data_IF_756406745595
#
_entry.id   IF_756406745595
#
_cell.length_a   1.000
_cell.length_b   1.000
_cell.length_c   1.000
_cell.angle_alpha   90.00
_cell.angle_beta   90.00
_cell.angle_gamma   90.00
#
_symmetry.space_group_name_H-M   'P 1'
#
loop_
_entity.id
_entity.type
_entity.pdbx_description
1 polymer ?
#
# COMPACT_ATOMS: atom_id res chain seq x y z
N UNK A 1 -21.88 -57.56 35.93
CA UNK A 1 -22.45 -56.22 35.01
C UNK A 1 -21.68 -54.66 35.01
N UNK A 2 -21.75 -54.23 36.47
CA UNK A 2 -21.61 -53.62 36.56
C UNK A 2 -19.48 -52.70 36.58
N UNK A 3 -18.65 -53.43 36.23
CA UNK A 3 -17.11 -53.53 35.98
C UNK A 3 -17.38 -53.34 34.57
N UNK A 4 -17.84 -53.72 33.61
CA UNK A 4 -17.89 -53.76 32.47
C UNK A 4 -18.35 -52.46 31.67
N UNK A 5 -19.19 -51.52 32.68
CA UNK A 5 -20.14 -50.55 32.40
C UNK A 5 -19.07 -49.27 32.86
N UNK A 6 -18.29 -49.29 33.83
CA UNK A 6 -17.31 -48.78 33.73
C UNK A 6 -16.52 -48.09 33.54
N UNK A 7 -15.64 -49.73 32.37
CA UNK A 7 -14.72 -49.66 31.31
C UNK A 7 -15.71 -48.94 30.04
N UNK A 8 -16.77 -48.99 29.96
CA UNK A 8 -17.42 -48.32 28.58
C UNK A 8 -16.98 -47.06 28.54
N UNK A 9 -17.61 -46.53 30.03
CA UNK A 9 -17.64 -44.74 30.51
C UNK A 9 -16.67 -44.31 30.34
N UNK A 10 -15.36 -44.93 30.69
CA UNK A 10 -13.77 -45.05 30.76
C UNK A 10 -13.12 -44.77 29.14
N UNK A 11 -13.83 -45.40 28.23
CA UNK A 11 -13.78 -45.49 26.47
C UNK A 11 -14.36 -44.56 25.96
N UNK A 12 -15.37 -43.93 26.58
CA UNK A 12 -16.00 -43.30 26.12
C UNK A 12 -15.30 -41.91 26.48
N UNK A 13 -14.77 -41.68 27.39
CA UNK A 13 -14.06 -39.93 27.93
C UNK A 13 -13.09 -40.49 27.47
N UNK A 14 -11.86 -40.82 26.97
CA UNK A 14 -10.70 -40.90 25.71
C UNK A 14 -11.37 -40.68 24.55
N UNK A 15 -12.62 -40.89 23.96
CA UNK A 15 -12.81 -40.47 22.56
C UNK A 15 -13.29 -39.37 22.29
N UNK A 16 -13.27 -38.20 23.20
CA UNK A 16 -13.71 -37.01 23.04
C UNK A 16 -12.62 -35.88 23.18
N UNK A 17 -11.65 -36.18 22.27
CA UNK A 17 -10.22 -35.57 21.34
C UNK A 17 -10.69 -34.97 20.50
N UNK A 18 -11.38 -34.05 20.70
CA UNK A 18 -12.19 -32.66 19.88
C UNK A 18 -10.68 -32.52 19.29
N UNK A 19 -9.93 -32.97 18.34
CA UNK A 19 -9.03 -32.20 17.73
C UNK A 19 -9.03 -30.85 17.12
N UNK A 20 -8.49 -30.43 18.13
CA UNK A 20 -8.36 -28.52 18.36
C UNK A 20 -7.73 -28.23 17.18
N UNK A 21 -8.65 -27.41 16.02
CA UNK A 21 -7.78 -27.15 14.80
C UNK A 21 -7.46 -25.94 14.77
N UNK A 22 -6.04 -26.25 15.15
CA UNK A 22 -5.09 -24.90 15.10
C UNK A 22 -5.64 -24.43 13.73
N UNK A 23 -5.86 -23.13 14.29
CA UNK A 23 -6.37 -22.04 13.46
C UNK A 23 -4.81 -22.07 13.03
N UNK A 24 -4.50 -21.97 11.84
CA UNK A 24 -3.76 -22.24 10.59
C UNK A 24 -3.49 -20.94 10.57
N UNK A 25 -2.94 -19.97 11.76
CA UNK A 25 -2.10 -18.88 11.26
C UNK A 25 -1.42 -18.20 10.55
N UNK A 26 -2.23 -17.83 9.45
CA UNK A 26 -1.45 -17.24 8.11
C UNK A 26 0.07 -16.69 8.68
N UNK A 27 0.95 -16.99 8.22
CA UNK A 27 2.10 -16.41 9.04
C UNK A 27 2.46 -15.45 7.69
N UNK A 28 2.65 -14.14 8.46
CA UNK A 28 3.15 -13.14 7.90
C UNK A 28 4.54 -13.26 7.14
N UNK A 29 4.14 -13.70 6.10
CA UNK A 29 5.80 -13.94 5.47
C UNK A 29 6.49 -12.04 4.58
N UNK A 30 7.59 -11.62 4.86
CA UNK A 30 8.25 -10.37 5.05
C UNK A 30 7.79 -10.14 3.17
N UNK A 31 7.14 -8.97 3.18
CA UNK A 31 6.99 -8.84 1.82
C UNK A 31 8.27 -7.90 0.76
N UNK A 32 9.23 -8.40 -0.16
CA UNK A 32 10.25 -7.54 -0.70
C UNK A 32 9.72 -7.04 -2.50
N UNK A 33 9.57 -5.65 -1.91
CA UNK A 33 9.42 -5.20 -3.32
C UNK A 33 10.03 -4.87 -4.28
N UNK A 34 11.48 -5.58 -4.42
CA UNK A 34 12.00 -5.39 -5.42
C UNK A 34 12.15 -6.72 -6.00
N UNK A 35 11.57 -8.22 -5.65
CA UNK A 35 11.47 -9.51 -5.70
C UNK A 35 10.20 -9.49 -6.65
N UNK A 36 8.98 -9.10 -5.81
CA UNK A 36 7.52 -9.00 -6.15
C UNK A 36 7.15 -8.48 -7.74
N UNK A 37 8.28 -7.52 -7.98
CA UNK A 37 7.97 -7.00 -9.40
C UNK A 37 9.09 -7.87 -10.29
N UNK A 38 9.61 -8.56 -10.30
CA UNK A 38 10.05 -9.59 -11.18
C UNK A 38 9.35 -10.09 -11.76
N UNK A 39 9.75 -11.00 -13.01
CA UNK A 39 9.34 -11.92 -13.40
C UNK A 39 9.24 -13.53 -13.08
N UNK A 40 7.81 -13.97 -13.13
CA UNK A 40 7.57 -15.13 -12.07
C UNK A 40 7.49 -16.21 -13.26
N UNK A 41 8.29 -17.34 -12.62
CA UNK A 41 8.13 -18.87 -13.34
C UNK A 41 6.99 -19.57 -12.51
N UNK A 42 5.84 -19.82 -12.86
CA UNK A 42 5.02 -20.87 -12.45
C UNK A 42 4.66 -22.17 -13.50
N UNK A 43 5.44 -22.87 -12.92
CA UNK A 43 5.14 -24.43 -13.45
C UNK A 43 6.10 -23.90 -15.15
N UNK A 44 5.00 -24.22 -16.06
CA UNK A 44 5.56 -23.48 -17.45
C UNK A 44 5.30 -22.69 -18.12
N UNK A 45 4.66 -21.39 -17.27
CA UNK A 45 4.13 -20.44 -17.60
C UNK A 45 5.26 -19.58 -17.06
N UNK A 46 5.48 -18.44 -17.65
CA UNK A 46 6.28 -17.09 -17.36
C UNK A 46 5.29 -15.95 -17.47
N UNK A 47 5.31 -15.36 -16.27
CA UNK A 47 4.38 -14.65 -15.72
C UNK A 47 5.41 -13.08 -15.76
N UNK A 48 5.45 -12.15 -17.46
CA UNK A 48 6.05 -11.10 -16.79
C UNK A 48 6.05 -10.24 -15.90
N UNK A 49 7.36 -9.04 -15.71
CA UNK A 49 7.12 -8.16 -14.58
C UNK A 49 6.36 -7.46 -14.57
N UNK A 50 5.39 -6.78 -14.16
CA UNK A 50 4.51 -5.31 -13.85
C UNK A 50 5.71 -4.45 -14.68
N UNK A 51 4.73 -3.83 -16.05
CA UNK A 51 5.12 -2.53 -16.56
C UNK A 51 5.46 -1.50 -15.58
N UNK A 52 6.37 -0.78 -15.14
CA UNK A 52 7.05 0.77 -14.78
C UNK A 52 5.70 1.40 -14.19
N UNK A 53 5.33 2.07 -13.46
CA UNK A 53 4.76 2.87 -13.11
C UNK A 53 4.97 3.96 -13.79
N UNK A 54 4.47 5.18 -14.36
CA UNK A 54 4.62 6.28 -14.86
C UNK A 54 4.62 7.11 -13.94
N UNK A 55 5.23 8.41 -14.09
CA UNK A 55 6.13 9.05 -13.15
C UNK A 55 4.29 10.07 -12.82
N UNK A 56 2.97 10.02 -13.61
CA UNK A 56 2.16 10.95 -13.69
C UNK A 56 1.64 10.11 -12.68
N UNK A 57 1.14 8.74 -12.65
CA UNK A 57 0.61 7.95 -11.56
C UNK A 57 0.88 7.25 -10.39
N UNK A 58 2.31 7.39 -9.83
CA UNK A 58 2.95 7.30 -8.70
C UNK A 58 2.35 7.69 -7.33
N UNK A 59 1.53 8.69 -7.22
CA UNK A 59 0.60 8.77 -6.27
C UNK A 59 -0.57 7.98 -6.57
N UNK A 60 -1.30 7.41 -7.41
CA UNK A 60 -2.72 7.28 -7.09
C UNK A 60 -3.87 7.80 -6.92
N UNK A 61 -4.91 7.69 -6.98
CA UNK A 61 -6.36 7.89 -5.61
C UNK A 61 -5.73 7.94 -4.60
N UNK A 62 -5.36 6.75 -3.97
CA UNK A 62 -4.94 6.45 -2.37
C UNK A 62 -3.81 5.98 -2.32
N UNK A 63 -3.10 6.96 -1.42
CA UNK A 63 -1.99 6.37 -1.06
C UNK A 63 -1.41 6.09 0.77
N UNK A 64 -0.89 5.24 1.01
CA UNK A 64 -0.98 4.54 2.45
C UNK A 64 0.94 4.61 2.21
N UNK A 65 1.34 5.05 3.11
CA UNK A 65 2.63 5.15 3.49
C UNK A 65 3.28 4.12 5.22
N UNK A 66 3.36 3.32 4.80
CA UNK A 66 3.90 2.53 6.08
C UNK A 66 5.12 3.56 7.10
N UNK A 67 5.07 3.57 7.84
CA UNK A 67 6.08 4.58 8.43
C UNK A 67 6.49 3.60 9.74
N UNK A 68 6.16 2.75 10.26
CA UNK A 68 6.79 2.02 11.35
C UNK A 68 5.30 0.39 11.43
N UNK A 69 5.55 -0.44 12.62
CA UNK A 69 4.96 -1.71 12.06
C UNK A 69 3.59 -1.00 13.08
N UNK A 70 3.27 -0.27 13.26
CA UNK A 70 1.60 0.91 14.24
C UNK A 70 1.47 1.42 13.43
N UNK A 71 1.98 2.37 12.65
CA UNK A 71 1.79 3.68 12.30
C UNK A 71 1.63 3.70 10.69
N UNK A 72 0.31 4.35 9.83
CA UNK A 72 0.92 4.67 8.41
C UNK A 72 0.04 5.69 8.06
N UNK A 73 0.79 6.82 7.29
CA UNK A 73 0.35 8.06 6.58
C UNK A 73 -0.61 7.54 5.52
N UNK A 74 -2.00 8.42 5.39
CA UNK A 74 -2.92 8.22 4.48
C UNK A 74 -2.62 9.86 3.66
N UNK A 75 -2.81 9.75 2.61
CA UNK A 75 -3.32 10.99 1.83
C UNK A 75 -3.96 10.23 0.57
N UNK A 76 -4.82 11.10 -0.12
CA UNK A 76 -6.07 11.31 -1.35
C UNK A 76 -5.41 12.27 -2.49
N UNK A 77 -5.53 11.83 -3.49
CA UNK A 77 -5.87 12.71 -4.70
C UNK A 77 -6.85 12.34 -5.52
N UNK A 78 -7.65 13.93 -6.11
CA UNK A 78 -8.11 13.40 -7.24
C UNK A 78 -8.40 12.11 -8.11
N UNK A 79 -9.54 11.63 -8.37
CA UNK A 79 -9.73 10.42 -9.36
C UNK A 79 -8.82 10.83 -10.64
N UNK A 80 -8.40 9.68 -11.06
CA UNK A 80 -7.63 9.23 -12.26
C UNK A 80 -7.99 8.80 -13.22
N UNK A 81 -8.42 9.43 -14.06
CA UNK A 81 -9.04 9.19 -15.32
C UNK A 81 -8.98 8.42 -16.11
N UNK A 82 -9.40 7.75 -17.43
CA UNK A 82 -8.64 6.27 -17.88
C UNK A 82 -7.20 6.58 -18.83
N UNK A 83 -6.82 5.45 -17.51
CA UNK A 83 -5.30 5.19 -18.36
C UNK A 83 -5.11 4.37 -19.21
N UNK A 84 -4.48 5.29 -20.36
CA UNK A 84 -4.19 4.58 -21.88
C UNK A 84 -2.83 4.39 -21.51
N UNK A 85 -2.19 3.08 -21.89
CA UNK A 85 -0.97 3.16 -21.57
C UNK A 85 -0.03 3.21 -22.44
N UNK A 86 1.00 4.52 -22.76
CA UNK A 86 2.12 4.00 -23.65
C UNK A 86 2.98 3.48 -23.19
N UNK A 87 4.01 3.16 -24.04
CA UNK A 87 4.96 2.13 -23.26
C UNK A 87 6.27 3.23 -22.77
N UNK A 88 6.46 4.52 -23.75
CA UNK A 88 7.22 5.19 -23.30
C UNK A 88 7.30 6.30 -22.41
N UNK A 89 6.15 5.93 -21.53
CA UNK A 89 6.02 7.10 -20.11
C UNK A 89 7.10 7.04 -19.07
N UNK A 90 7.52 8.21 -19.30
CA UNK A 90 8.54 8.80 -17.82
C UNK A 90 8.29 7.96 -16.35
N UNK A 91 8.95 7.11 -16.02
CA UNK A 91 9.04 6.67 -14.67
C UNK A 91 9.56 7.73 -13.42
N UNK A 92 9.64 8.56 -13.76
CA UNK A 92 9.91 9.84 -12.79
C UNK A 92 9.07 10.33 -12.14
N UNK A 93 8.60 10.25 -10.45
CA UNK A 93 7.60 10.79 -10.03
C UNK A 93 7.12 12.43 -10.16
N UNK A 94 5.82 12.58 -10.42
CA UNK A 94 5.67 13.84 -10.78
C UNK A 94 5.82 14.81 -9.37
N UNK A 95 6.35 15.91 -9.23
CA UNK A 95 6.27 16.87 -8.17
C UNK A 95 4.50 17.21 -7.83
N UNK A 96 3.75 16.64 -7.01
CA UNK A 96 2.50 16.82 -6.16
C UNK A 96 2.43 17.95 -5.47
N UNK A 97 3.38 18.93 -4.96
CA UNK A 97 3.44 19.74 -3.59
C UNK A 97 2.81 19.01 -2.97
N UNK A 98 2.90 17.77 -2.24
CA UNK A 98 2.27 16.84 -1.20
C UNK A 98 2.43 17.71 0.00
N UNK A 99 1.85 17.94 0.94
CA UNK A 99 2.20 19.19 2.28
C UNK A 99 2.05 18.00 3.53
N UNK A 100 2.53 18.31 4.68
CA UNK A 100 3.00 17.46 5.89
C UNK A 100 1.26 17.87 6.54
N UNK A 101 0.98 18.71 6.12
CA UNK A 101 -0.86 18.75 6.90
C UNK A 101 -1.58 17.94 6.03
N UNK A 102 -1.19 17.66 4.34
CA UNK A 102 -2.60 16.57 3.69
C UNK A 102 -2.09 14.84 4.49
N UNK A 103 -1.22 14.73 5.20
CA UNK A 103 -1.01 13.43 5.56
C UNK A 103 -1.39 13.31 7.15
N UNK A 104 -2.67 12.46 6.67
CA UNK A 104 -3.60 11.80 8.03
C UNK A 104 -2.40 10.67 8.61
N UNK A 105 -2.37 10.50 9.70
CA UNK A 105 -2.41 9.30 10.72
C UNK A 105 -3.14 8.26 10.90
N UNK A 106 -3.07 6.93 10.64
CA UNK A 106 -4.15 6.16 10.38
C UNK A 106 -3.03 5.11 11.65
N UNK A 107 -3.58 4.78 12.62
CA UNK A 107 -3.33 3.63 13.67
C UNK A 107 -4.44 2.49 13.37
N UNK A 108 -3.09 1.64 13.67
CA UNK A 108 -3.60 -0.13 13.18
C UNK A 108 -4.97 -0.57 13.94
N UNK A 109 -5.34 0.22 14.44
CA UNK A 109 -7.06 -0.35 15.43
C UNK A 109 -8.18 0.41 14.16
N UNK A 110 -7.62 1.33 13.27
CA UNK A 110 -8.59 1.91 13.02
C UNK A 110 -8.87 1.87 11.08
N UNK A 111 -7.90 0.90 10.92
CA UNK A 111 -7.38 0.34 9.66
C UNK A 111 -8.94 0.25 8.53
N UNK A 112 -9.23 -1.09 9.53
CA UNK A 112 -10.51 -1.47 8.52
C UNK A 112 -11.68 -0.71 7.76
N UNK A 113 -12.49 0.16 9.37
CA UNK A 113 -13.09 0.77 9.25
C UNK A 113 -13.02 2.20 8.23
N UNK A 114 -11.78 2.85 8.29
CA UNK A 114 -11.02 3.62 7.88
C UNK A 114 -11.21 3.09 5.96
N UNK A 115 -10.50 1.75 5.67
CA UNK A 115 -10.93 1.51 4.20
C UNK A 115 -12.23 1.51 3.76
N UNK A 116 -13.12 0.40 4.94
CA UNK A 116 -14.72 0.71 5.15
C UNK A 116 -15.44 1.69 4.57
N UNK A 117 -14.76 2.79 5.10
CA UNK A 117 -16.07 4.32 4.80
C UNK A 117 -15.19 5.49 3.63
N UNK A 118 -14.45 4.90 3.94
CA UNK A 118 -13.56 5.60 2.45
C UNK A 118 -12.59 5.30 1.46
N UNK A 119 -12.94 4.11 1.30
CA UNK A 119 -12.62 3.67 0.18
C UNK A 119 -13.84 3.27 -1.29
N UNK A 120 -13.97 4.52 -2.34
CA UNK A 120 -15.07 5.37 -2.54
C UNK A 120 -16.28 4.22 -3.84
N UNK A 121 -16.72 4.26 -3.69
CA UNK A 121 -17.99 3.48 -4.50
C UNK A 121 -18.29 3.60 -6.09
N UNK A 122 -18.18 4.86 -6.24
CA UNK A 122 -18.54 5.48 -7.77
C UNK A 122 -16.98 5.41 -8.82
N UNK A 123 -16.01 5.16 -8.16
CA UNK A 123 -14.99 4.99 -9.45
C UNK A 123 -13.45 4.01 -8.97
N UNK A 124 -12.47 3.76 -9.96
CA UNK A 124 -11.96 2.65 -9.78
C UNK A 124 -10.34 3.68 -8.53
N UNK A 125 -10.42 2.89 -7.60
CA UNK A 125 -9.17 3.11 -6.96
C UNK A 125 -8.01 2.80 -7.43
N UNK A 126 -6.94 3.59 -7.56
CA UNK A 126 -5.60 3.52 -7.36
C UNK A 126 -4.75 3.32 -6.50
N UNK A 127 -4.60 2.47 -6.03
CA UNK A 127 -3.97 2.68 -4.48
C UNK A 127 -2.62 1.61 -4.42
N UNK A 128 -1.50 2.73 -3.83
CA UNK A 128 -0.32 2.93 -3.21
C UNK A 128 -0.09 2.57 -2.02
N UNK A 129 0.41 1.26 -1.35
CA UNK A 129 1.23 1.07 -0.11
C UNK A 129 2.70 1.70 -0.68
N UNK A 130 3.19 2.66 0.01
CA UNK A 130 4.78 2.89 0.39
C UNK A 130 5.81 2.43 0.72
N UNK A 131 6.29 2.25 1.18
CA UNK A 131 7.65 2.07 2.19
C UNK A 131 9.01 2.34 1.71
N UNK A 132 9.51 3.17 2.88
CA UNK A 132 11.07 3.48 2.48
C UNK A 132 12.08 2.29 2.26
N UNK A 133 11.96 1.26 3.20
CA UNK A 133 12.55 -0.13 3.37
C UNK A 133 11.78 -0.94 1.58
N UNK A 134 12.96 -2.04 1.32
CA UNK A 134 12.48 -2.59 0.04
C UNK A 134 11.95 -4.03 0.87
N UNK A 135 12.20 -4.17 1.81
CA UNK A 135 11.64 -5.21 2.60
C UNK A 135 10.44 -4.78 3.89
N UNK A 136 9.39 -5.02 3.35
CA UNK A 136 8.25 -4.39 4.32
C UNK A 136 7.73 -6.05 5.44
N UNK A 137 7.84 -5.76 6.47
CA UNK A 137 7.65 -6.89 7.61
C UNK A 137 6.53 -5.99 8.65
N UNK A 138 5.99 -5.41 8.65
CA UNK A 138 4.95 -4.55 9.59
C UNK A 138 3.84 -5.43 9.72
N UNK A 139 3.40 -5.56 11.14
CA UNK A 139 1.92 -6.08 11.38
C UNK A 139 1.29 -5.13 10.71
N UNK A 140 1.11 -3.66 10.91
CA UNK A 140 0.15 -2.94 10.06
C UNK A 140 0.11 -2.64 8.66
N UNK A 141 1.29 -3.51 8.21
CA UNK A 141 0.98 -3.34 6.33
C UNK A 141 0.47 -4.61 6.39
N UNK A 142 0.65 -5.67 6.74
CA UNK A 142 0.12 -6.57 7.06
C UNK A 142 -1.98 -6.98 6.70
N UNK A 143 -2.19 -5.89 8.01
CA UNK A 143 -3.65 -5.56 8.49
C UNK A 143 -4.07 -4.86 7.09
N UNK A 144 -3.34 -4.20 6.75
CA UNK A 144 -3.58 -2.81 5.39
C UNK A 144 -4.31 -3.36 4.70
N UNK A 145 -3.44 -4.39 3.84
CA UNK A 145 -3.64 -5.44 3.02
C UNK A 145 -4.84 -5.99 2.76
N UNK A 146 -4.73 -7.05 4.34
CA UNK A 146 -6.02 -7.81 4.01
C UNK A 146 -7.40 -6.88 4.03
N UNK A 147 -7.27 -5.89 4.53
CA UNK A 147 -8.42 -4.54 4.36
C UNK A 147 -8.75 -4.20 3.21
N UNK A 148 -7.59 -3.85 2.60
CA UNK A 148 -7.82 -3.82 1.07
C UNK A 148 -8.36 -4.39 0.29
N UNK A 149 -7.67 -5.73 0.42
CA UNK A 149 -8.25 -6.92 -0.53
C UNK A 149 -9.51 -7.18 0.05
N UNK A 150 -10.36 -7.03 1.27
CA UNK A 150 -11.53 -7.08 1.31
C UNK A 150 -12.73 -6.16 0.61
N UNK A 151 -12.52 -5.28 0.47
CA UNK A 151 -13.27 -3.99 -0.18
C UNK A 151 -12.83 -4.06 -1.73
N UNK A 152 -11.64 -4.05 -2.47
CA UNK A 152 -11.26 -4.02 -3.60
C UNK A 152 -11.89 -4.87 -5.01
N UNK A 153 -12.32 -3.91 -5.86
CA UNK A 153 -13.21 -4.24 -6.81
C UNK A 153 -12.59 -4.51 -7.73
N UNK A 154 -13.20 -5.19 -8.79
CA UNK A 154 -12.89 -5.82 -10.43
C UNK A 154 -11.36 -4.73 -11.27
N UNK A 155 -12.08 -3.45 -11.22
CA UNK A 155 -11.05 -2.01 -11.73
C UNK A 155 -9.96 -1.63 -10.77
N UNK A 156 -10.13 -1.88 -9.36
CA UNK A 156 -9.30 -1.57 -8.69
C UNK A 156 -7.82 -2.11 -8.99
N UNK A 157 -6.76 -1.01 -9.04
CA UNK A 157 -5.92 -1.48 -8.72
C UNK A 157 -5.18 -1.54 -7.50
N UNK A 158 -3.96 -2.21 -6.69
CA UNK A 158 -3.02 -2.53 -5.79
C UNK A 158 -1.61 -2.01 -5.80
N UNK A 159 -0.84 -1.59 -5.71
CA UNK A 159 0.71 -1.52 -6.37
C UNK A 159 1.33 -1.53 -4.91
N UNK A 160 2.50 -2.21 -4.64
CA UNK A 160 3.16 -1.70 -3.70
C UNK A 160 4.48 -1.24 -4.10
N UNK A 161 5.12 -0.30 -3.37
CA UNK A 161 6.21 0.72 -3.69
C UNK A 161 6.96 1.17 -3.07
N UNK A 162 8.25 1.47 -3.35
CA UNK A 162 9.03 2.45 -2.23
C UNK A 162 8.50 3.84 -2.28
N UNK A 163 8.98 4.30 -1.37
CA UNK A 163 8.35 6.03 -1.18
C UNK A 163 9.04 6.71 -2.47
N UNK A 164 8.65 7.70 -2.83
CA UNK A 164 9.44 9.08 -3.37
C UNK A 164 10.13 10.05 -2.40
N UNK A 165 10.85 10.54 -3.62
CA UNK A 165 11.63 11.61 -2.47
C UNK A 165 10.72 12.47 -1.94
N UNK A 166 9.89 13.32 -2.51
CA UNK A 166 8.65 14.12 -1.85
C UNK A 166 8.29 13.52 -0.75
N UNK A 167 7.65 12.03 -0.81
CA UNK A 167 7.09 11.59 0.52
C UNK A 167 8.01 11.30 1.46
N UNK A 168 9.09 10.62 1.28
CA UNK A 168 10.16 10.86 2.39
C UNK A 168 10.56 12.30 2.96
N UNK A 169 10.71 13.01 2.20
CA UNK A 169 10.91 14.71 2.35
C UNK A 169 9.33 14.94 3.57
N UNK A 170 8.37 15.17 3.04
CA UNK A 170 7.25 15.77 3.51
C UNK A 170 6.62 14.89 4.92
N UNK A 171 7.29 13.36 5.07
CA UNK A 171 7.32 12.46 6.20
C UNK A 171 8.26 13.08 7.17
N UNK A 172 9.40 13.16 6.88
CA UNK A 172 10.11 14.04 7.79
C UNK A 172 9.82 15.31 8.34
N UNK A 173 9.38 16.13 8.12
CA UNK A 173 9.08 17.55 7.98
C UNK A 173 7.78 17.12 9.30
N UNK A 174 6.78 16.02 8.98
CA UNK A 174 5.38 15.82 9.14
C UNK A 174 5.94 15.46 11.04
N UNK A 175 6.82 14.65 11.32
CA UNK A 175 7.32 13.58 11.78
C UNK A 175 7.88 14.84 13.22
N UNK A 176 9.31 15.61 12.70
CA UNK A 176 9.34 16.62 13.66
C UNK A 176 8.73 17.80 14.16
N UNK A 177 7.48 18.08 13.40
CA UNK A 177 7.08 18.78 13.35
C UNK A 177 7.51 20.41 12.80
N UNK A 178 8.31 20.40 12.05
CA UNK A 178 9.13 21.35 11.33
C UNK A 178 8.39 21.77 10.12
N UNK A 179 8.54 23.23 10.64
CA UNK A 179 8.17 24.24 9.27
C UNK A 179 8.06 23.25 7.67
N UNK A 180 7.52 23.20 6.84
CA UNK A 180 7.69 22.94 5.10
C UNK A 180 7.11 24.08 4.37
N UNK A 181 8.46 24.60 3.52
CA UNK A 181 8.28 25.20 2.10
C UNK A 181 9.15 24.48 1.13
N UNK A 182 8.05 23.62 0.06
CA UNK A 182 8.62 23.23 -0.97
C UNK A 182 9.83 23.58 -1.78
N UNK A 183 9.59 24.87 -1.87
CA UNK A 183 10.96 26.03 -2.48
C UNK A 183 12.27 26.02 -1.75
N UNK A 184 12.46 25.40 -0.60
CA UNK A 184 13.74 25.61 -0.07
C UNK A 184 14.25 24.24 0.13
N UNK A 185 13.53 22.99 -0.54
CA UNK A 185 14.14 21.81 -0.40
C UNK A 185 15.05 21.56 -2.10
N UNK A 186 15.95 21.50 -1.55
CA UNK A 186 17.33 20.92 -3.06
C UNK A 186 16.57 19.63 -3.55
N UNK A 187 15.77 19.55 -4.46
CA UNK A 187 14.83 18.24 -5.01
C UNK A 187 16.04 17.61 -6.12
N UNK A 188 16.19 16.62 -6.20
CA UNK A 188 16.89 15.63 -6.82
C UNK A 188 16.36 15.14 -8.59
N UNK A 189 16.71 16.18 -9.40
CA UNK A 189 15.46 16.09 -10.55
C UNK A 189 15.79 14.92 -11.32
N UNK A 190 16.79 14.18 -10.88
CA UNK A 190 16.81 12.65 -11.54
C UNK A 190 15.44 11.85 -10.61
N UNK A 191 15.01 12.03 -9.52
CA UNK A 191 14.04 11.03 -8.88
C UNK A 191 12.74 12.11 -8.28
N UNK A 192 12.69 13.33 -9.33
CA UNK A 192 11.43 14.09 -9.04
C UNK A 192 11.34 14.67 -10.53
N UNK A 193 10.29 15.03 -11.18
CA UNK A 193 9.69 16.09 -11.97
C UNK A 193 8.87 17.11 -11.79
N UNK A 194 9.24 18.26 -11.92
CA UNK A 194 8.40 19.49 -12.03
C UNK A 194 7.40 19.40 -13.27
N UNK A 195 6.40 20.10 -12.86
CA UNK A 195 5.29 19.82 -13.83
C UNK A 195 6.15 21.24 -14.92
N UNK A 196 5.32 21.41 -16.17
CA UNK A 196 6.29 21.92 -17.06
C UNK A 196 5.45 23.42 -17.09
N UNK A 197 5.79 24.13 -16.17
CA UNK A 197 4.86 25.58 -16.29
C UNK A 197 4.92 26.09 -17.85
N UNK A 198 4.23 26.43 -18.58
CA UNK A 198 3.88 27.15 -19.90
C UNK A 198 4.42 28.26 -19.41
N UNK A 199 5.45 29.11 -20.01
CA UNK A 199 5.22 30.49 -19.83
C UNK A 199 4.22 31.24 -20.36
N UNK A 200 4.20 32.61 -19.53
CA UNK A 200 2.70 33.16 -20.02
C UNK A 200 3.73 34.22 -21.17
N UNK A 201 3.03 33.94 -22.32
CA UNK A 201 3.12 34.21 -23.17
C UNK A 201 2.07 35.77 -23.33
N UNK A 202 3.29 36.71 -23.20
CA UNK A 202 2.68 38.53 -23.14
C UNK A 202 2.08 38.33 -24.28
N UNK A 203 0.90 38.67 -25.09
CA UNK A 203 0.63 39.02 -25.91
C UNK A 203 0.93 41.24 -26.05
N UNK A 204 1.99 41.98 -26.45
CA UNK A 204 2.11 43.37 -26.71
C UNK A 204 1.29 43.88 -27.48
N UNK A 205 0.26 44.64 -26.93
CA UNK A 205 -0.71 45.16 -28.09
C UNK A 205 0.01 46.33 -28.43
#
# INVERSE_FOLDING_TARGET
MKRVFVALLFCLALLNCAKKEEKIVEKNIPYIISQENREKIIGKDTIPPMPPIPGWLVYGTDTFIIDSDTKIYYFQRNEIGMICGTPTADTIPYFINLQPRGLILLSNKNIYDFIKLNYNDNFRNITFIASSSDTVNSKVFFDLRKSLNSFTKFRDRLFIRRTTQEEDTVLKYKRNNEYYHSEDIKWDKNRIAFPFIKPKVSFSN
#
